data_IF_737956966244
#
_entry.id   IF_737956966244
#
_cell.length_a   1.000
_cell.length_b   1.000
_cell.length_c   1.000
_cell.angle_alpha   90.00
_cell.angle_beta   90.00
_cell.angle_gamma   90.00
#
_symmetry.space_group_name_H-M   'P 1'
#
loop_
_entity.id
_entity.type
_entity.pdbx_description
1 polymer ?
#
# COMPACT_ATOMS: atom_id res chain seq x y z
N UNK A 1 -14.36 27.51 -12.13
CA UNK A 1 -15.39 27.47 -12.09
C UNK A 1 -15.79 28.98 -12.65
N UNK A 2 -15.68 30.24 -12.47
CA UNK A 2 -16.25 31.66 -12.59
C UNK A 2 -15.67 31.80 -14.09
N UNK A 3 -15.00 31.52 -14.88
CA UNK A 3 -14.46 31.56 -15.94
C UNK A 3 -15.27 30.91 -17.19
N UNK A 4 -15.35 29.75 -16.98
CA UNK A 4 -16.56 28.83 -17.65
C UNK A 4 -18.26 29.21 -17.03
N UNK A 5 -18.34 29.48 -16.34
CA UNK A 5 -19.84 30.18 -15.87
C UNK A 5 -19.90 31.27 -16.64
N UNK A 6 -19.23 32.19 -16.60
CA UNK A 6 -19.00 33.33 -17.42
C UNK A 6 -19.27 33.00 -19.25
N UNK A 7 -18.18 31.99 -19.52
CA UNK A 7 -18.38 31.45 -21.00
C UNK A 7 -19.84 30.90 -21.33
N UNK A 8 -20.07 29.91 -20.70
CA UNK A 8 -21.45 29.44 -20.84
C UNK A 8 -23.03 30.71 -21.00
N UNK A 9 -22.59 31.87 -19.75
CA UNK A 9 -23.78 32.78 -19.85
C UNK A 9 -23.28 33.89 -21.36
N UNK A 10 -21.79 34.16 -21.82
CA UNK A 10 -22.28 34.53 -22.92
C UNK A 10 -22.18 33.79 -24.27
N UNK A 11 -22.58 32.66 -24.35
CA UNK A 11 -22.27 31.58 -24.95
C UNK A 11 -24.46 31.32 -25.40
N UNK A 12 -24.42 30.88 -24.48
CA UNK A 12 -25.86 31.06 -24.42
C UNK A 12 -27.24 32.13 -24.02
N UNK A 13 -26.80 33.28 -23.74
CA UNK A 13 -27.47 34.59 -23.67
C UNK A 13 -28.71 34.53 -24.68
N UNK A 14 -29.97 34.50 -24.43
CA UNK A 14 -30.87 34.60 -25.16
C UNK A 14 -31.34 33.41 -25.89
N UNK A 15 -30.87 32.18 -25.48
CA UNK A 15 -30.70 30.67 -26.28
C UNK A 15 -31.86 29.88 -25.25
N UNK A 16 -32.08 28.92 -25.57
CA UNK A 16 -32.46 27.74 -24.95
C UNK A 16 -31.70 26.76 -24.94
N UNK A 17 -30.75 26.59 -23.76
CA UNK A 17 -29.76 25.54 -23.48
C UNK A 17 -30.13 24.28 -22.82
N UNK A 18 -29.83 23.39 -23.56
CA UNK A 18 -30.19 21.74 -22.85
C UNK A 18 -29.38 21.62 -21.63
N UNK A 19 -29.24 20.93 -20.62
CA UNK A 19 -28.45 20.92 -19.99
C UNK A 19 -26.95 20.23 -20.24
N UNK A 20 -26.89 19.34 -21.19
CA UNK A 20 -25.64 18.99 -22.20
C UNK A 20 -24.91 19.91 -22.49
N UNK A 21 -25.50 21.46 -23.01
CA UNK A 21 -25.05 22.35 -23.52
C UNK A 21 -24.38 22.99 -22.12
N UNK A 22 -25.12 22.85 -21.10
CA UNK A 22 -24.51 23.49 -20.13
C UNK A 22 -22.86 22.69 -19.37
N UNK A 23 -22.79 21.64 -19.18
CA UNK A 23 -22.18 20.54 -18.68
C UNK A 23 -20.91 20.45 -20.18
N UNK A 24 -21.18 20.36 -21.77
CA UNK A 24 -20.06 20.44 -22.45
C UNK A 24 -19.41 22.11 -22.61
N UNK A 25 -19.75 22.59 -21.79
CA UNK A 25 -19.56 24.59 -22.39
C UNK A 25 -18.74 24.36 -21.13
N UNK A 26 -18.88 24.05 -19.51
CA UNK A 26 -18.18 23.95 -18.57
C UNK A 26 -16.76 22.99 -18.97
N UNK A 27 -16.89 22.38 -19.81
CA UNK A 27 -15.71 21.28 -19.85
C UNK A 27 -14.95 21.91 -20.99
N UNK A 28 -15.43 22.65 -22.14
CA UNK A 28 -15.01 22.80 -22.93
C UNK A 28 -13.78 24.39 -22.81
N UNK A 29 -14.48 25.05 -21.56
CA UNK A 29 -13.92 26.74 -21.18
C UNK A 29 -13.20 25.95 -19.84
N UNK A 30 -12.91 25.17 -19.06
CA UNK A 30 -12.14 24.54 -18.46
C UNK A 30 -10.97 23.52 -18.29
N UNK A 31 -11.04 23.31 -19.56
CA UNK A 31 -10.45 21.94 -20.19
C UNK A 31 -10.23 20.64 -19.06
N UNK A 32 -11.31 20.36 -18.33
CA UNK A 32 -11.21 19.47 -17.27
C UNK A 32 -12.49 18.84 -17.82
N UNK A 33 -12.16 17.10 -17.77
CA UNK A 33 -13.38 15.90 -18.15
C UNK A 33 -14.04 16.07 -16.37
N UNK A 34 -15.47 16.20 -16.54
CA UNK A 34 -15.88 16.83 -15.52
C UNK A 34 -17.43 15.43 -15.82
N UNK A 35 -16.93 14.55 -16.83
CA UNK A 35 -17.93 13.36 -16.90
C UNK A 35 -18.59 12.72 -15.57
N UNK A 36 -17.51 12.09 -14.71
CA UNK A 36 -17.61 11.77 -13.20
C UNK A 36 -18.58 12.30 -12.38
N UNK A 37 -18.15 13.60 -12.93
CA UNK A 37 -19.37 14.77 -12.04
C UNK A 37 -20.82 15.00 -12.20
N UNK A 38 -21.08 15.12 -13.15
CA UNK A 38 -22.21 15.62 -13.91
C UNK A 38 -23.32 14.19 -14.00
N UNK A 39 -22.41 13.06 -14.00
CA UNK A 39 -23.12 11.76 -13.98
C UNK A 39 -23.43 11.55 -12.93
N UNK A 40 -22.75 11.66 -11.61
CA UNK A 40 -23.09 11.42 -10.39
C UNK A 40 -24.47 12.51 -9.76
N UNK A 41 -23.84 13.56 -9.68
CA UNK A 41 -24.56 14.42 -9.55
C UNK A 41 -25.91 15.38 -9.72
N UNK A 42 -25.95 14.70 -11.13
CA UNK A 42 -27.03 15.41 -11.61
C UNK A 42 -28.10 14.15 -12.56
N UNK A 43 -27.72 13.09 -12.39
CA UNK A 43 -28.45 11.54 -12.55
C UNK A 43 -28.27 10.82 -11.76
N UNK A 44 -27.95 10.28 -10.89
CA UNK A 44 -28.18 9.54 -9.16
C UNK A 44 -28.57 10.30 -8.21
N UNK A 45 -29.04 9.18 -7.42
CA UNK A 45 -29.55 9.79 -5.91
C UNK A 45 -28.43 9.56 -5.17
N UNK A 46 -27.00 9.18 -5.51
CA UNK A 46 -26.00 8.53 -4.63
C UNK A 46 -25.46 9.46 -4.07
N UNK A 47 -24.16 8.92 -2.89
CA UNK A 47 -24.29 10.29 -2.02
C UNK A 47 -22.22 9.93 -1.50
N UNK A 48 -21.80 10.68 -1.05
CA UNK A 48 -20.33 10.66 -1.08
C UNK A 48 -19.90 9.28 0.40
N UNK A 49 -19.49 7.99 0.08
CA UNK A 49 -19.45 7.54 1.01
C UNK A 49 -18.61 6.65 0.26
N UNK A 50 -16.82 7.00 0.97
CA UNK A 50 -15.87 6.41 0.39
C UNK A 50 -14.39 5.49 1.43
N UNK A 51 -14.64 4.67 1.39
CA UNK A 51 -14.04 3.70 3.00
C UNK A 51 -12.45 3.29 2.24
N UNK A 52 -11.56 3.38 2.87
CA UNK A 52 -10.51 2.88 3.05
C UNK A 52 -10.50 1.32 3.64
N UNK A 53 -10.01 0.53 2.42
CA UNK A 53 -10.57 -1.58 3.65
C UNK A 53 -9.23 -1.74 4.60
N UNK A 54 -8.13 -1.77 3.46
CA UNK A 54 -7.70 -2.36 3.49
C UNK A 54 -5.92 -1.04 3.15
N UNK A 55 -4.80 -1.73 4.33
CA UNK A 55 -3.47 -1.18 3.47
C UNK A 55 -2.37 -1.98 3.69
N UNK A 56 -2.12 -2.70 2.53
CA UNK A 56 -1.08 -3.85 2.80
C UNK A 56 0.22 -3.02 2.60
N UNK A 57 1.38 -3.37 3.33
CA UNK A 57 2.69 -2.76 3.10
C UNK A 57 3.10 -4.24 2.52
N UNK A 58 4.43 -4.06 1.80
CA UNK A 58 5.50 -5.18 1.26
C UNK A 58 7.04 -4.27 0.79
N UNK A 59 7.56 -5.18 1.48
CA UNK A 59 9.03 -4.97 1.09
C UNK A 59 9.41 -6.02 -0.42
N UNK A 60 10.48 -5.53 -1.16
CA UNK A 60 10.93 -6.59 -1.71
C UNK A 60 12.11 -7.48 -1.43
N UNK A 61 11.94 -8.47 -1.66
CA UNK A 61 12.95 -9.76 -0.83
C UNK A 61 13.73 -9.89 -2.01
N UNK A 62 14.68 -10.00 -1.79
CA UNK A 62 16.28 -9.93 -1.57
C UNK A 62 16.92 -10.94 -1.95
N UNK A 63 16.15 -11.86 -1.63
CA UNK A 63 16.60 -13.38 -1.67
C UNK A 63 17.96 -13.26 -1.32
N UNK A 64 18.92 -12.72 -0.15
CA UNK A 64 19.91 -12.71 0.21
C UNK A 64 19.24 -13.44 1.43
N UNK A 65 20.13 -14.50 1.77
CA UNK A 65 19.31 -15.77 3.14
C UNK A 65 19.94 -15.11 3.98
N UNK A 66 21.11 -14.19 4.33
CA UNK A 66 21.28 -13.66 5.84
C UNK A 66 20.06 -12.59 6.27
N UNK A 67 19.85 -12.03 5.43
CA UNK A 67 18.82 -10.76 5.30
C UNK A 67 17.38 -11.42 5.53
N UNK A 68 16.90 -12.12 4.70
CA UNK A 68 15.78 -13.37 4.54
C UNK A 68 15.51 -13.79 6.15
N UNK A 69 16.84 -14.91 6.18
CA UNK A 69 16.65 -15.37 7.77
C UNK A 69 16.56 -14.49 8.94
N UNK A 70 16.73 -13.27 9.00
CA UNK A 70 17.22 -12.80 9.81
C UNK A 70 15.51 -11.84 10.17
N UNK A 71 14.75 -11.61 9.43
CA UNK A 71 13.80 -10.69 8.79
C UNK A 71 12.96 -12.53 9.56
N UNK A 72 12.74 -13.39 9.35
CA UNK A 72 11.97 -14.73 9.33
C UNK A 72 11.81 -15.29 10.32
N UNK A 73 13.39 -14.66 11.11
CA UNK A 73 13.64 -15.04 12.85
C UNK A 73 12.75 -14.21 13.56
N UNK A 74 13.17 -12.40 13.50
CA UNK A 74 12.13 -11.71 13.81
C UNK A 74 10.73 -12.08 14.43
N UNK A 75 10.22 -12.43 12.73
CA UNK A 75 8.42 -12.51 12.60
C UNK A 75 8.34 -13.80 13.61
N UNK A 76 9.24 -14.77 13.26
CA UNK A 76 8.88 -15.83 14.06
C UNK A 76 8.89 -15.63 15.72
N UNK A 77 9.62 -14.75 16.04
CA UNK A 77 10.09 -14.67 17.77
C UNK A 77 8.57 -13.40 17.95
N UNK A 78 8.11 -12.82 17.54
CA UNK A 78 7.35 -11.61 17.34
C UNK A 78 6.14 -12.10 17.54
N UNK A 79 5.43 -13.99 16.45
CA UNK A 79 4.42 -14.53 16.65
C UNK A 79 4.08 -14.58 18.29
N UNK A 80 2.58 -14.57 18.59
CA UNK A 80 1.89 -14.51 20.14
C UNK A 80 2.07 -16.09 20.25
N UNK A 81 3.24 -16.44 21.23
CA UNK A 81 3.24 -17.51 21.61
C UNK A 81 2.05 -18.35 22.37
N UNK A 82 1.80 -19.73 22.57
CA UNK A 82 0.88 -20.10 23.41
C UNK A 82 1.30 -19.74 24.90
N UNK A 83 0.22 -19.76 25.88
CA UNK A 83 0.46 -18.99 27.02
C UNK A 83 0.85 -20.02 27.98
N UNK A 84 1.27 -21.57 27.38
CA UNK A 84 1.98 -22.43 28.23
C UNK A 84 3.15 -22.55 28.10
N UNK A 85 4.22 -21.38 26.81
CA UNK A 85 4.90 -21.62 26.71
C UNK A 85 5.81 -20.24 27.51
N UNK A 86 4.76 -18.94 27.56
CA UNK A 86 5.26 -17.77 28.33
C UNK A 86 5.15 -17.90 29.75
N UNK A 87 4.56 -19.00 30.25
CA UNK A 87 4.28 -19.54 31.51
C UNK A 87 5.60 -20.39 32.17
N UNK A 88 6.36 -21.09 30.83
CA UNK A 88 7.53 -21.38 30.97
C UNK A 88 8.56 -20.71 31.68
N UNK A 89 8.95 -19.80 30.67
CA UNK A 89 9.87 -19.17 30.65
C UNK A 89 9.47 -17.99 31.82
N UNK A 90 8.86 -18.02 32.64
CA UNK A 90 8.36 -17.21 33.65
C UNK A 90 8.93 -17.99 34.90
N UNK A 91 8.76 -19.39 34.71
CA UNK A 91 9.03 -20.51 36.08
C UNK A 91 10.14 -21.16 35.79
N UNK A 92 10.74 -21.32 34.71
CA UNK A 92 11.93 -21.87 34.58
C UNK A 92 13.18 -21.51 34.46
N UNK A 93 13.57 -20.85 35.07
CA UNK A 93 14.96 -20.20 35.38
C UNK A 93 16.10 -20.76 34.18
N UNK A 94 16.94 -21.70 34.40
CA UNK A 94 17.57 -22.62 33.44
C UNK A 94 16.65 -23.68 33.01
N UNK A 95 16.78 -24.02 31.28
CA UNK A 95 16.83 -25.18 30.87
C UNK A 95 17.71 -26.81 31.03
N UNK A 96 17.38 -27.66 31.22
CA UNK A 96 18.17 -28.50 31.44
C UNK A 96 19.56 -28.12 30.54
N UNK A 97 19.67 -28.70 29.29
CA UNK A 97 20.64 -27.90 28.42
C UNK A 97 21.73 -26.65 28.85
N UNK A 98 20.77 -25.80 29.85
CA UNK A 98 21.66 -24.38 30.24
C UNK A 98 22.34 -24.70 31.38
N UNK A 99 21.95 -26.49 32.09
CA UNK A 99 23.01 -26.57 33.63
C UNK A 99 23.32 -27.85 33.58
N UNK A 100 23.51 -28.57 32.26
CA UNK A 100 24.40 -29.78 31.95
C UNK A 100 24.61 -29.97 30.49
N UNK A 101 25.86 -29.56 29.83
CA UNK A 101 26.29 -29.58 28.45
C UNK A 101 26.25 -31.08 28.03
N UNK A 102 25.98 -32.27 28.99
CA UNK A 102 26.07 -33.36 28.31
C UNK A 102 24.85 -33.59 27.59
N UNK A 103 23.56 -32.82 28.07
CA UNK A 103 22.30 -32.57 27.62
C UNK A 103 22.20 -31.92 26.12
N UNK A 104 23.35 -31.32 25.66
CA UNK A 104 23.25 -30.56 24.17
C UNK A 104 23.12 -31.73 23.32
N UNK A 105 22.74 -31.56 22.20
CA UNK A 105 22.87 -32.39 20.53
C UNK A 105 22.52 -31.20 19.59
N UNK A 106 22.28 -31.99 18.76
CA UNK A 106 21.89 -31.45 17.39
C UNK A 106 20.56 -30.48 17.45
N UNK A 107 19.74 -30.89 18.26
CA UNK A 107 17.97 -30.33 18.10
C UNK A 107 18.00 -29.42 19.06
N UNK A 108 18.73 -29.47 19.99
CA UNK A 108 19.21 -28.33 21.19
C UNK A 108 20.02 -26.94 20.35
N UNK A 109 21.08 -26.90 19.57
CA UNK A 109 22.31 -26.13 19.00
C UNK A 109 21.68 -25.75 17.41
N UNK A 110 20.55 -26.65 16.65
CA UNK A 110 20.08 -26.21 15.75
C UNK A 110 19.62 -25.00 15.34
N UNK A 111 19.90 -24.02 14.52
CA UNK A 111 19.00 -22.79 14.61
C UNK A 111 18.82 -23.05 12.69
N UNK A 112 17.13 -22.91 12.53
CA UNK A 112 16.82 -23.17 11.30
C UNK A 112 16.63 -21.60 10.14
N UNK A 113 17.33 -20.64 10.76
CA UNK A 113 17.55 -19.39 10.33
C UNK A 113 19.22 -19.34 10.14
N UNK A 114 19.62 -19.99 10.19
CA UNK A 114 21.12 -20.04 10.20
C UNK A 114 21.69 -19.93 8.73
N UNK A 115 22.15 -19.58 8.03
CA UNK A 115 22.31 -19.24 6.37
C UNK A 115 23.59 -20.52 6.68
N UNK A 116 23.63 -21.59 5.36
CA UNK A 116 24.38 -22.60 5.49
C UNK A 116 25.09 -22.33 4.02
N UNK A 117 26.00 -23.00 3.52
CA UNK A 117 26.99 -23.12 2.24
C UNK A 117 25.96 -22.82 0.88
N UNK A 118 25.32 -23.66 0.97
CA UNK A 118 24.36 -24.25 -0.08
C UNK A 118 23.30 -22.63 -0.03
N UNK A 119 22.78 -22.07 0.91
CA UNK A 119 22.19 -21.03 0.52
C UNK A 119 22.41 -20.16 -0.21
N UNK A 120 24.15 -19.81 0.60
CA UNK A 120 25.02 -18.95 -0.38
C UNK A 120 25.38 -19.15 -1.85
N UNK A 121 25.47 -20.35 -2.21
CA UNK A 121 25.57 -21.44 -3.51
C UNK A 121 24.37 -21.08 -4.27
N UNK A 122 22.93 -21.08 -3.95
CA UNK A 122 22.31 -20.54 -4.31
C UNK A 122 21.44 -19.10 -4.83
N UNK A 123 21.84 -18.09 -3.69
CA UNK A 123 22.01 -16.78 -3.87
C UNK A 123 22.72 -16.58 -4.81
N UNK A 124 23.98 -16.75 -4.90
CA UNK A 124 24.75 -16.67 -5.90
C UNK A 124 24.70 -16.41 -7.34
N UNK A 125 24.70 -17.96 -7.32
CA UNK A 125 23.76 -18.39 -9.12
C UNK A 125 22.47 -17.49 -9.27
N UNK A 126 21.40 -17.17 -8.01
CA UNK A 126 20.29 -16.04 -8.77
C UNK A 126 21.09 -14.90 -9.02
N UNK A 127 21.63 -14.13 -8.25
CA UNK A 127 22.08 -12.84 -8.56
C UNK A 127 22.67 -12.83 -10.09
N UNK A 128 23.82 -13.92 -10.74
CA UNK A 128 24.19 -13.82 -11.62
C UNK A 128 23.29 -13.99 -12.92
N UNK A 129 22.30 -14.34 -12.77
CA UNK A 129 21.15 -14.79 -13.66
C UNK A 129 20.11 -13.32 -13.79
N UNK A 130 20.53 -12.26 -12.81
CA UNK A 130 19.79 -10.76 -13.00
C UNK A 130 20.59 -9.71 -14.09
N UNK A 131 19.81 -9.14 -14.26
CA UNK A 131 20.42 -8.11 -15.12
C UNK A 131 20.31 -6.78 -14.14
N UNK A 132 21.11 -5.78 -15.29
CA UNK A 132 21.73 -4.88 -13.94
C UNK A 132 20.16 -3.68 -13.70
N UNK A 133 19.24 -3.87 -14.10
CA UNK A 133 18.33 -3.19 -13.77
C UNK A 133 17.61 -3.70 -12.53
N UNK A 134 17.30 -5.09 -12.30
CA UNK A 134 16.71 -5.87 -11.62
C UNK A 134 17.50 -6.25 -10.46
N UNK A 135 19.00 -5.84 -10.54
CA UNK A 135 19.85 -5.90 -9.16
C UNK A 135 19.93 -4.74 -8.86
N UNK A 136 19.49 -3.67 -9.61
CA UNK A 136 19.25 -2.22 -8.58
C UNK A 136 17.76 -2.06 -7.77
N UNK A 137 16.62 -2.64 -8.61
CA UNK A 137 15.29 -3.60 -7.70
C UNK A 137 15.96 -3.63 -6.19
N UNK A 138 16.56 -4.76 -6.14
CA UNK A 138 17.20 -5.28 -5.03
C UNK A 138 17.56 -4.78 -4.00
N UNK A 139 18.55 -3.51 -4.35
CA UNK A 139 19.28 -2.94 -3.54
C UNK A 139 18.08 -1.99 -3.05
N UNK A 140 16.75 -1.40 -3.83
CA UNK A 140 16.39 -0.39 -3.19
C UNK A 140 15.37 -1.01 -2.09
N UNK A 141 15.77 -0.04 -0.80
CA UNK A 141 15.03 0.13 0.36
C UNK A 141 13.48 0.64 0.27
N UNK A 142 12.89 0.85 -0.82
CA UNK A 142 11.53 1.21 -1.18
C UNK A 142 10.41 0.54 -0.58
N UNK A 143 9.57 1.45 -0.19
CA UNK A 143 8.39 0.51 0.62
C UNK A 143 7.17 0.73 -0.23
N UNK A 144 6.38 -0.42 -0.49
CA UNK A 144 5.40 -0.78 -1.79
C UNK A 144 3.95 -0.76 -0.46
N UNK A 145 3.43 0.50 -0.54
CA UNK A 145 1.76 0.63 -0.10
C UNK A 145 0.88 -0.22 -1.22
N UNK A 146 0.14 -0.65 -1.12
CA UNK A 146 -1.00 -0.90 -1.39
C UNK A 146 -2.44 -0.88 -0.84
N UNK A 147 -3.12 0.21 -1.30
CA UNK A 147 -4.37 1.16 -0.66
C UNK A 147 -5.71 0.28 -1.46
N UNK A 148 -6.25 -0.30 -1.11
CA UNK A 148 -7.38 -0.52 -1.25
C UNK A 148 -9.08 0.30 -0.62
N UNK A 149 -9.68 0.72 -1.58
CA UNK A 149 -10.70 1.68 -1.18
C UNK A 149 -12.39 1.34 -1.88
N UNK A 150 -13.10 1.34 -1.33
CA UNK A 150 -14.63 0.72 -1.69
C UNK A 150 -15.34 2.51 -1.85
N UNK A 151 -16.21 2.77 -3.00
CA UNK A 151 -17.09 3.51 -3.07
C UNK A 151 -18.37 3.18 -2.68
N UNK A 152 -18.98 3.18 -1.16
CA UNK A 152 -20.12 2.71 -0.25
C UNK A 152 -20.90 4.01 -0.86
N UNK A 153 -20.97 5.10 -1.32
CA UNK A 153 -22.71 5.68 -1.47
C UNK A 153 -22.75 5.69 -2.86
N UNK A 154 -21.52 5.57 -3.90
CA UNK A 154 -22.09 5.22 -5.46
C UNK A 154 -21.38 6.46 -5.99
N UNK A 155 -21.32 7.50 -5.21
CA UNK A 155 -20.72 8.81 -5.36
C UNK A 155 -19.45 8.70 -6.17
N UNK A 156 -18.87 9.28 -7.20
CA UNK A 156 -17.42 8.93 -7.40
C UNK A 156 -16.86 10.24 -7.21
N UNK A 157 -15.78 10.71 -6.18
CA UNK A 157 -15.11 11.53 -6.23
C UNK A 157 -13.72 11.25 -6.18
N UNK A 158 -12.49 12.09 -6.00
CA UNK A 158 -11.08 12.32 -5.95
C UNK A 158 -11.04 12.01 -4.40
N UNK A 159 -9.99 10.94 -4.22
CA UNK A 159 -9.18 11.07 -3.20
C UNK A 159 -8.43 11.60 -2.77
N UNK A 160 -8.34 11.81 -1.58
CA UNK A 160 -7.34 12.64 -0.68
C UNK A 160 -6.38 12.04 0.34
N UNK A 161 -5.63 12.11 0.23
CA UNK A 161 -5.15 11.04 1.33
C UNK A 161 -3.74 12.19 2.29
N UNK A 162 -3.59 11.65 3.54
CA UNK A 162 -2.69 12.16 4.16
C UNK A 162 -1.60 10.82 4.70
N UNK A 163 -1.01 10.80 3.92
CA UNK A 163 0.44 9.92 5.04
C UNK A 163 1.14 10.60 6.17
N UNK A 164 1.15 10.24 7.27
CA UNK A 164 2.40 9.88 8.05
C UNK A 164 3.57 9.08 8.37
N UNK A 165 4.44 9.71 8.16
CA UNK A 165 5.48 8.69 8.34
C UNK A 165 6.12 8.55 9.60
N UNK A 166 7.12 7.46 9.80
CA UNK A 166 7.68 7.39 11.28
C UNK A 166 8.39 7.98 11.60
N UNK A 167 9.31 9.18 11.12
CA UNK A 167 10.07 10.59 11.27
C UNK A 167 9.21 11.77 11.96
N UNK A 168 7.59 11.16 11.71
CA UNK A 168 6.58 11.87 11.89
C UNK A 168 6.06 13.54 10.94
N UNK A 169 6.40 13.50 9.45
CA UNK A 169 6.32 14.44 8.67
C UNK A 169 5.50 13.59 7.82
N UNK A 170 4.58 14.71 7.15
CA UNK A 170 3.07 14.23 6.72
C UNK A 170 3.13 14.88 4.92
N UNK A 171 2.23 14.21 4.28
CA UNK A 171 2.81 14.00 3.04
C UNK A 171 1.28 13.70 2.09
N UNK A 172 0.64 15.08 1.59
CA UNK A 172 -0.64 14.53 1.11
C UNK A 172 -0.75 14.77 -0.30
N UNK A 173 -1.30 13.38 -0.51
CA UNK A 173 -1.97 12.89 -2.29
C UNK A 173 -3.27 13.14 -2.44
N UNK A 174 -3.48 13.25 -3.44
CA UNK A 174 -4.06 13.23 -4.39
C UNK A 174 -4.70 12.78 -5.67
N UNK A 175 -5.77 12.20 -5.24
CA UNK A 175 -6.13 11.44 -6.52
C UNK A 175 -7.17 11.24 -7.37
N UNK A 176 -7.13 11.68 -8.39
CA UNK A 176 -8.28 12.06 -9.40
C UNK A 176 -9.54 11.51 -9.53
N UNK A 177 -10.41 11.62 -9.69
CA UNK A 177 -11.76 10.93 -9.35
C UNK A 177 -11.80 9.69 -10.45
N UNK A 178 -11.01 10.46 -11.55
CA UNK A 178 -10.68 9.17 -13.03
C UNK A 178 -10.10 7.71 -12.71
N UNK A 179 -9.74 8.16 -11.42
CA UNK A 179 -9.17 6.53 -10.98
C UNK A 179 -10.45 5.36 -10.87
N UNK A 180 -11.39 5.48 -10.67
CA UNK A 180 -12.93 5.14 -10.23
C UNK A 180 -13.54 4.56 -12.00
N UNK A 181 -12.76 5.44 -13.71
CA UNK A 181 -13.16 4.98 -14.78
C UNK A 181 -13.34 3.70 -14.99
N UNK A 182 -12.59 2.73 -14.59
CA UNK A 182 -12.72 0.98 -15.13
C UNK A 182 -13.84 0.03 -13.78
N UNK A 183 -14.09 0.80 -12.50
CA UNK A 183 -14.67 0.07 -11.75
C UNK A 183 -15.20 1.22 -10.27
N UNK A 184 -16.67 1.65 -10.41
CA UNK A 184 -16.82 2.59 -9.47
C UNK A 184 -17.22 2.29 -8.35
N UNK A 185 -16.78 1.18 -8.21
CA UNK A 185 -17.12 0.70 -6.64
C UNK A 185 -15.70 0.00 -5.92
N UNK A 186 -14.91 -0.65 -6.23
CA UNK A 186 -13.67 -0.97 -6.08
C UNK A 186 -12.68 -0.33 -6.60
N UNK A 187 -11.18 -0.17 -6.33
CA UNK A 187 -10.31 0.31 -7.14
C UNK A 187 -9.05 0.02 -5.86
N UNK A 188 -7.71 -0.03 -6.11
CA UNK A 188 -6.81 -0.22 -5.49
C UNK A 188 -5.88 0.70 -6.51
N UNK A 189 -4.50 1.07 -5.19
CA UNK A 189 -3.77 1.88 -5.62
C UNK A 189 -2.59 1.62 -5.10
N UNK A 190 -1.63 1.17 -6.32
CA UNK A 190 -0.21 1.19 -5.13
C UNK A 190 0.88 2.63 -5.01
N UNK A 191 1.66 2.51 -4.01
CA UNK A 191 2.19 3.89 -3.54
C UNK A 191 3.83 3.24 -3.21
N UNK A 192 4.74 3.55 -4.30
CA UNK A 192 6.05 3.75 -3.65
C UNK A 192 6.68 4.82 -3.25
N UNK A 193 7.03 4.37 -1.84
CA UNK A 193 7.39 5.65 -0.96
C UNK A 193 8.68 5.45 -0.30
N UNK A 194 9.60 6.31 0.33
CA UNK A 194 10.92 5.95 0.41
C UNK A 194 10.86 5.85 2.47
N UNK A 195 10.07 6.43 2.52
CA UNK A 195 9.91 6.33 4.27
C UNK A 195 8.52 4.91 4.28
N UNK A 196 8.51 4.83 5.76
CA UNK A 196 7.65 3.85 6.22
C UNK A 196 6.09 4.33 6.97
N UNK A 197 4.94 4.39 6.55
CA UNK A 197 3.87 5.07 6.88
C UNK A 197 3.59 4.39 8.39
N UNK A 198 3.14 5.30 9.20
CA UNK A 198 2.53 4.98 10.68
C UNK A 198 1.35 5.12 10.55
N UNK A 199 0.79 6.23 9.50
CA UNK A 199 -1.06 6.30 9.33
C UNK A 199 -1.45 6.27 7.89
N UNK A 200 -2.19 6.45 7.59
CA UNK A 200 -3.19 7.35 6.15
C UNK A 200 -4.29 7.72 7.31
#
# INVERSE_FOLDING_TARGET
FDYSFKTYSERWAFKHPSPADFFRTMEDASAVDLDWFWRGWFYTNDHVDISLDKVNWFKINTGNPEIENTISKNQEENKKRYIGISRNKSSIKKTITEIDDQSIDFYTTYDPFKTNILDEEDYNKYIKNLDEDEKEILKSEKNYYELNFSNIGGLVMPIILEFTFVDLTTEVVRIPAEIWKKNSNQIKKVFILDKEIVKV
#
